data_IF_859854982566
#
_entry.id   IF_859854982566
#
_cell.length_a   1.000
_cell.length_b   1.000
_cell.length_c   1.000
_cell.angle_alpha   90.00
_cell.angle_beta   90.00
_cell.angle_gamma   90.00
#
_symmetry.space_group_name_H-M   'P 1'
#
loop_
_entity.id
_entity.type
_entity.pdbx_description
1 polymer ?
#
# COMPACT_ATOMS: atom_id res chain seq x y z
N UNK A 1 -13.54 4.15 -4.57
CA UNK A 1 -12.46 3.61 -4.45
C UNK A 1 -12.59 3.36 -2.41
N UNK A 2 -12.32 2.37 -2.22
CA UNK A 2 -12.09 2.25 -0.75
C UNK A 2 -11.18 1.80 -0.35
N UNK A 3 -9.83 2.30 -0.02
CA UNK A 3 -8.66 2.08 0.41
C UNK A 3 -8.35 0.23 0.98
N UNK A 4 -8.16 -0.56 0.44
CA UNK A 4 -7.49 -1.87 0.86
C UNK A 4 -6.83 -1.39 2.17
N UNK A 5 -7.32 -2.86 3.31
CA UNK A 5 -6.39 -2.31 4.80
C UNK A 5 -7.16 -0.99 5.35
N UNK A 6 -8.07 -0.67 4.95
CA UNK A 6 -8.95 0.64 5.47
C UNK A 6 -9.31 0.40 6.64
N UNK A 7 -8.70 0.89 7.87
CA UNK A 7 -9.55 0.45 9.35
C UNK A 7 -10.57 1.72 9.67
N UNK A 8 -11.64 0.75 9.76
CA UNK A 8 -13.12 1.45 10.04
C UNK A 8 -13.22 1.15 11.81
N UNK A 9 -13.05 2.56 12.67
CA UNK A 9 -13.42 2.29 14.40
C UNK A 9 -15.00 1.78 14.46
N UNK A 10 -15.01 0.76 15.24
CA UNK A 10 -16.54 0.97 15.96
C UNK A 10 -16.69 1.01 17.28
N UNK A 11 -17.54 1.62 17.92
CA UNK A 11 -17.74 1.36 19.11
C UNK A 11 -18.31 0.19 19.48
N UNK A 12 -17.89 -0.10 21.19
CA UNK A 12 -17.93 -1.93 21.87
C UNK A 12 -19.73 -1.55 22.11
N UNK A 13 -19.60 -0.13 22.66
CA UNK A 13 -21.04 -0.63 23.86
C UNK A 13 -22.19 -0.98 22.48
N UNK A 14 -22.58 -1.22 21.02
CA UNK A 14 -23.19 -1.58 20.05
C UNK A 14 -23.15 -3.13 20.14
N UNK A 15 -22.03 -3.46 20.93
CA UNK A 15 -22.19 -5.29 20.87
C UNK A 15 -21.80 -5.85 19.70
N UNK A 16 -20.50 -5.27 18.73
CA UNK A 16 -19.93 -5.89 17.64
C UNK A 16 -19.86 -7.22 17.76
N UNK A 17 -20.18 -8.48 16.33
CA UNK A 17 -20.04 -9.56 16.19
C UNK A 17 -19.01 -10.01 15.88
N UNK A 18 -17.69 -10.26 16.33
CA UNK A 18 -17.07 -11.27 15.41
C UNK A 18 -17.44 -13.01 15.13
N UNK A 19 -17.44 -13.01 13.72
CA UNK A 19 -17.41 -14.60 13.35
C UNK A 19 -16.86 -15.39 12.81
N UNK A 20 -16.77 -16.79 12.94
CA UNK A 20 -15.87 -17.70 11.96
C UNK A 20 -16.88 -17.83 10.92
N UNK A 21 -16.87 -17.81 9.41
CA UNK A 21 -17.71 -18.34 8.73
C UNK A 21 -17.40 -19.14 7.87
N UNK A 22 -18.34 -20.38 7.75
CA UNK A 22 -18.31 -21.50 7.78
C UNK A 22 -18.85 -22.04 6.02
N UNK A 23 -19.21 -20.82 5.68
CA UNK A 23 -20.03 -21.17 4.62
C UNK A 23 -19.12 -20.93 3.28
N UNK A 24 -18.99 -21.71 2.54
CA UNK A 24 -17.73 -21.45 1.63
C UNK A 24 -17.95 -20.82 0.15
N UNK A 25 -19.44 -20.88 0.06
CA UNK A 25 -19.85 -19.10 -1.10
C UNK A 25 -19.95 -18.12 -0.45
N UNK A 26 -19.10 -17.81 0.50
CA UNK A 26 -19.19 -16.23 1.28
C UNK A 26 -17.65 -16.08 0.99
N UNK A 27 -17.49 -15.07 1.07
CA UNK A 27 -16.42 -13.84 0.78
C UNK A 27 -16.22 -13.59 2.47
N UNK A 28 -15.03 -13.53 3.03
CA UNK A 28 -14.66 -12.63 4.51
C UNK A 28 -14.14 -11.44 3.15
N UNK A 29 -14.21 -10.31 3.98
CA UNK A 29 -13.55 -9.09 3.14
C UNK A 29 -12.92 -8.31 4.53
N UNK A 30 -13.17 -8.41 5.71
CA UNK A 30 -12.68 -8.04 7.06
C UNK A 30 -12.34 -8.35 7.89
N UNK A 31 -11.63 -7.83 8.83
CA UNK A 31 -11.44 -9.13 10.25
C UNK A 31 -11.70 -8.19 11.46
N UNK A 32 -12.10 -8.60 12.79
CA UNK A 32 -11.82 -7.28 14.00
C UNK A 32 -10.65 -7.54 14.50
N UNK A 33 -9.81 -6.47 15.24
CA UNK A 33 -8.47 -6.39 15.65
C UNK A 33 -8.93 -5.36 16.86
N UNK A 34 -7.83 -5.63 18.05
CA UNK A 34 -8.00 -4.88 19.12
C UNK A 34 -7.09 -3.53 18.81
N UNK A 35 -7.16 -2.32 17.79
CA UNK A 35 -6.09 -1.71 17.81
C UNK A 35 -4.71 -1.12 18.97
N UNK A 36 -5.54 -1.42 20.00
CA UNK A 36 -4.94 -0.96 21.40
C UNK A 36 -3.95 -1.63 21.97
N UNK A 37 -4.12 -3.12 21.92
CA UNK A 37 -2.67 -4.63 21.89
C UNK A 37 -2.63 -5.02 21.00
N UNK A 38 -2.78 -5.07 19.81
CA UNK A 38 -2.58 -5.72 18.27
C UNK A 38 -2.06 -4.62 17.61
N UNK A 39 -1.03 -5.09 16.85
CA UNK A 39 -0.59 -4.20 15.21
C UNK A 39 -0.84 -5.40 13.98
N UNK A 40 -2.51 -5.55 14.71
CA UNK A 40 -2.97 -6.45 12.99
C UNK A 40 -2.94 -8.08 13.86
N UNK A 41 -3.73 -8.78 13.08
CA UNK A 41 -4.18 -10.39 13.20
C UNK A 41 -3.32 -11.36 12.17
N UNK A 42 -2.70 -12.50 13.21
CA UNK A 42 -2.61 -13.53 12.68
C UNK A 42 -3.48 -14.56 11.32
N UNK A 43 -3.30 -15.33 10.15
CA UNK A 43 -4.06 -15.26 9.84
C UNK A 43 -5.01 -16.36 9.97
N UNK A 44 -4.65 -17.57 11.49
CA UNK A 44 -6.00 -17.86 12.18
C UNK A 44 -6.95 -17.44 12.91
N UNK A 45 -6.63 -16.19 13.01
CA UNK A 45 -7.09 -15.44 13.92
C UNK A 45 -8.00 -14.25 12.78
N UNK A 46 -7.26 -13.96 12.15
CA UNK A 46 -8.27 -13.08 10.49
C UNK A 46 -9.59 -13.99 10.37
N UNK A 47 -9.08 -15.80 9.89
CA UNK A 47 -10.36 -16.40 9.74
C UNK A 47 -11.38 -16.24 10.85
N UNK A 48 -10.98 -16.22 12.11
CA UNK A 48 -11.98 -16.75 12.89
C UNK A 48 -13.06 -15.28 13.23
N UNK A 49 -12.63 -13.63 12.72
CA UNK A 49 -12.71 -12.69 13.19
C UNK A 49 -13.50 -11.91 12.66
N UNK A 50 -13.87 -12.41 11.28
CA UNK A 50 -14.67 -11.64 10.42
C UNK A 50 -15.54 -10.97 10.48
N UNK A 51 -15.80 -9.18 9.99
CA UNK A 51 -16.26 -7.97 10.35
C UNK A 51 -17.37 -7.82 9.15
N UNK A 52 -16.71 -8.18 7.90
CA UNK A 52 -17.67 -7.95 6.96
C UNK A 52 -17.73 -9.50 6.15
N UNK A 53 -18.85 -9.93 5.64
CA UNK A 53 -18.95 -11.54 4.84
C UNK A 53 -19.63 -11.12 3.80
N UNK A 54 -19.80 -11.25 2.35
CA UNK A 54 -20.23 -11.35 1.66
C UNK A 54 -20.46 -12.58 0.89
N UNK A 55 -21.71 -12.77 -0.17
CA UNK A 55 -22.26 -14.12 -0.91
C UNK A 55 -23.17 -14.25 -1.68
N UNK A 56 -23.02 -15.18 -2.04
CA UNK A 56 -24.42 -15.93 -2.86
C UNK A 56 -25.38 -17.08 -2.80
N UNK A 57 -26.46 -17.09 -2.10
CA UNK A 57 -27.12 -18.19 -1.78
C UNK A 57 -28.82 -18.22 -2.80
N UNK A 58 -28.02 -19.17 -3.65
CA UNK A 58 -29.73 -19.82 -4.91
C UNK A 58 -29.30 -18.17 -5.45
N UNK A 59 -29.91 -17.51 -6.10
CA UNK A 59 -29.71 -16.08 -6.76
C UNK A 59 -30.24 -15.15 -5.76
N UNK A 60 -29.98 -14.98 -4.38
CA UNK A 60 -30.31 -13.69 -3.21
C UNK A 60 -28.93 -13.70 -3.59
N UNK A 61 -28.24 -12.18 -3.12
CA UNK A 61 -27.10 -11.24 -2.58
C UNK A 61 -27.18 -11.15 -0.86
N UNK A 62 -26.06 -11.49 -0.88
CA UNK A 62 -26.28 -11.09 1.08
C UNK A 62 -24.76 -10.43 1.35
N UNK A 63 -24.99 -9.64 2.08
CA UNK A 63 -23.89 -8.69 2.81
C UNK A 63 -24.32 -8.74 4.25
N UNK A 64 -23.41 -9.29 5.21
CA UNK A 64 -23.15 -9.12 6.56
C UNK A 64 -22.59 -8.37 6.98
N UNK A 65 -22.79 -7.36 7.91
CA UNK A 65 -21.77 -7.07 8.89
C UNK A 65 -21.51 -7.00 10.43
N UNK A 66 -20.69 -6.92 11.27
CA UNK A 66 -20.97 -7.68 12.31
C UNK A 66 -21.12 -6.52 13.38
N UNK A 67 -21.71 -4.92 12.62
CA UNK A 67 -21.71 -4.14 13.32
C UNK A 67 -22.83 -2.91 12.92
N UNK A 68 -23.61 -2.14 13.79
CA UNK A 68 -24.47 -0.99 13.27
C UNK A 68 -23.70 -0.47 12.42
N UNK A 69 -24.47 0.47 11.42
CA UNK A 69 -24.29 1.41 10.87
C UNK A 69 -23.71 2.93 11.72
N UNK A 70 -24.72 2.96 12.45
CA UNK A 70 -24.99 3.94 13.41
C UNK A 70 -23.31 3.86 14.81
N UNK A 71 -22.41 2.48 14.63
CA UNK A 71 -21.66 2.45 15.46
C UNK A 71 -20.06 3.34 14.93
N UNK A 72 -20.32 3.82 14.12
CA UNK A 72 -18.88 3.99 13.40
C UNK A 72 -18.26 5.15 14.20
N UNK A 73 -17.68 5.49 14.56
CA UNK A 73 -16.66 6.26 15.47
C UNK A 73 -15.56 6.71 14.65
N UNK A 74 -15.33 7.61 14.84
CA UNK A 74 -13.77 9.19 14.41
C UNK A 74 -13.81 10.18 13.03
N UNK A 75 -12.95 10.38 12.79
CA UNK A 75 -12.81 11.38 11.64
C UNK A 75 -14.01 11.28 10.45
N UNK A 76 -14.23 12.96 9.73
CA UNK A 76 -14.88 12.73 8.60
C UNK A 76 -14.53 12.04 7.54
N UNK A 77 -13.05 11.59 7.47
CA UNK A 77 -12.65 10.45 6.68
C UNK A 77 -13.35 9.13 6.39
N UNK A 78 -13.60 8.44 8.28
CA UNK A 78 -14.63 7.47 7.99
C UNK A 78 -15.81 7.29 7.46
N UNK A 79 -16.36 8.29 8.12
CA UNK A 79 -17.85 8.61 6.91
C UNK A 79 -17.74 8.53 5.53
N UNK A 80 -16.88 9.27 5.28
CA UNK A 80 -16.80 9.23 3.32
C UNK A 80 -16.61 7.82 3.66
N UNK A 81 -15.66 7.17 3.67
CA UNK A 81 -15.33 5.56 3.06
C UNK A 81 -16.53 4.68 3.54
N UNK A 82 -17.48 4.91 5.00
CA UNK A 82 -18.30 4.25 5.27
C UNK A 82 -19.61 4.56 3.94
N UNK A 83 -20.11 5.69 4.05
CA UNK A 83 -20.96 5.73 2.56
C UNK A 83 -20.76 5.25 1.42
N UNK A 84 -19.05 4.98 1.08
CA UNK A 84 -18.76 4.39 -0.07
C UNK A 84 -19.02 2.67 0.04
N UNK A 85 -18.56 2.70 1.08
CA UNK A 85 -18.75 1.00 1.77
C UNK A 85 -19.84 0.82 1.32
N UNK A 86 -21.11 1.76 2.11
CA UNK A 86 -22.58 1.32 2.10
C UNK A 86 -23.22 1.59 0.52
N UNK A 87 -22.70 2.22 -0.60
CA UNK A 87 -23.15 2.95 -1.57
C UNK A 87 -22.32 1.69 -2.65
N UNK A 88 -21.49 1.15 -2.46
CA UNK A 88 -20.85 0.06 -3.10
C UNK A 88 -21.73 -1.28 -2.58
N UNK A 89 -22.21 -1.84 -1.38
CA UNK A 89 -22.93 -3.47 -0.99
C UNK A 89 -24.07 -2.76 -1.31
N UNK A 90 -24.66 -1.40 -1.63
CA UNK A 90 -26.21 -1.72 -1.90
C UNK A 90 -26.37 -1.87 -3.28
N UNK A 91 -24.78 -1.70 -4.22
CA UNK A 91 -25.26 -1.66 -5.95
C UNK A 91 -24.80 -3.25 -5.94
N UNK A 92 -23.88 -3.63 -5.29
CA UNK A 92 -23.84 -5.36 -5.59
C UNK A 92 -24.75 -5.97 -5.08
N UNK A 93 -25.58 -5.73 -3.88
CA UNK A 93 -26.76 -6.26 -3.56
C UNK A 93 -28.22 -6.55 -4.51
N UNK A 94 -28.23 -5.05 -5.42
CA UNK A 94 -29.27 -4.65 -6.05
C UNK A 94 -28.58 -4.84 -7.80
N UNK A 95 -27.62 -6.18 -7.81
CA UNK A 95 -27.03 -5.97 -9.34
C UNK A 95 -26.76 -5.01 -9.85
N UNK A 96 -26.41 -3.53 -9.61
CA UNK A 96 -25.93 -2.39 -10.26
C UNK A 96 -24.01 -2.74 -11.00
N UNK A 97 -23.72 -1.98 -11.37
CA UNK A 97 -22.34 -2.27 -11.42
C UNK A 97 -21.59 -1.55 -10.16
N UNK A 98 -20.20 -1.74 -10.01
CA UNK A 98 -19.08 -1.50 -8.91
C UNK A 98 -17.94 -1.00 -10.22
N UNK A 99 -17.28 -0.13 -10.41
CA UNK A 99 -16.01 0.16 -10.28
C UNK A 99 -14.90 0.84 -9.75
N UNK A 100 -13.55 0.28 -10.08
CA UNK A 100 -12.39 1.29 -8.89
C UNK A 100 -11.30 1.03 -9.83
N UNK A 101 -10.12 2.11 -9.52
CA UNK A 101 -8.52 1.66 -9.76
C UNK A 101 -8.17 0.28 -9.12
N UNK A 102 -7.39 -0.06 -9.60
CA UNK A 102 -6.82 -1.22 -8.91
C UNK A 102 -5.46 -0.44 -7.92
N UNK A 103 -5.60 -1.15 -6.51
CA UNK A 103 -4.64 -0.47 -5.71
C UNK A 103 -2.73 -0.67 -6.44
N UNK A 104 -2.65 -1.86 -6.78
CA UNK A 104 -1.35 -2.44 -7.37
C UNK A 104 -1.20 -2.19 -8.67
N UNK A 105 -0.73 -1.72 -9.21
CA UNK A 105 0.16 -2.32 -11.06
C UNK A 105 0.03 -3.89 -11.69
N UNK A 106 -0.18 -3.91 -12.92
CA UNK A 106 0.21 -5.02 -13.31
C UNK A 106 -0.60 -6.22 -13.20
N UNK A 107 -1.78 -6.55 -12.30
CA UNK A 107 -2.92 -7.58 -11.69
C UNK A 107 -2.09 -8.02 -10.47
N UNK A 108 -0.88 -7.35 -9.64
CA UNK A 108 -0.53 -7.61 -8.20
C UNK A 108 -1.52 -7.19 -7.18
N UNK A 109 -1.47 -8.41 -6.26
CA UNK A 109 -2.65 -8.72 -5.35
C UNK A 109 -2.11 -7.46 -3.93
N UNK A 110 -0.95 -7.48 -3.36
CA UNK A 110 -0.45 -6.67 -2.40
C UNK A 110 1.10 -6.01 -3.65
N UNK A 111 1.77 -5.08 -2.27
CA UNK A 111 2.88 -4.61 -2.75
C UNK A 111 4.48 -5.08 -1.60
N UNK A 112 4.88 -4.63 -1.73
CA UNK A 112 6.44 -4.71 -1.01
C UNK A 112 7.51 -3.73 -1.26
N UNK A 113 8.06 -3.26 0.01
CA UNK A 113 9.33 -2.53 -0.07
C UNK A 113 10.01 -3.29 0.87
N UNK A 114 11.57 -3.49 0.47
CA UNK A 114 12.45 -3.90 0.89
C UNK A 114 13.87 -2.77 1.47
N UNK A 115 13.76 -2.41 3.14
CA UNK A 115 14.20 -1.47 3.54
C UNK A 115 15.69 -2.07 4.25
N UNK A 116 16.47 -2.50 3.94
CA UNK A 116 17.94 -2.59 4.40
C UNK A 116 18.21 -1.12 5.22
N UNK A 117 18.33 -1.36 6.37
CA UNK A 117 18.78 -0.25 7.50
C UNK A 117 19.95 -0.15 7.60
N UNK A 118 21.11 0.63 7.34
CA UNK A 118 22.17 1.20 8.22
C UNK A 118 22.69 2.36 8.69
N UNK A 119 22.35 1.31 10.16
CA UNK A 119 22.82 2.21 11.57
C UNK A 119 23.60 2.56 11.79
N UNK A 120 24.86 1.49 12.50
CA UNK A 120 25.76 1.65 12.89
C UNK A 120 27.02 1.20 12.30
N UNK A 121 27.17 0.85 11.13
CA UNK A 121 28.16 0.31 10.19
C UNK A 121 27.78 -0.22 8.49
N UNK A 122 28.25 -0.45 7.89
CA UNK A 122 27.98 -1.63 6.63
C UNK A 122 28.90 -2.63 6.32
N UNK A 123 28.88 -3.73 7.48
CA UNK A 123 30.00 -4.79 7.38
C UNK A 123 28.91 -5.93 6.59
N UNK A 124 27.66 -5.79 6.53
CA UNK A 124 26.73 -7.07 5.82
C UNK A 124 26.59 -6.25 4.93
N UNK A 125 26.89 -5.17 4.08
CA UNK A 125 26.94 -4.56 2.40
C UNK A 125 27.06 -5.69 1.15
N UNK A 126 28.18 -6.20 1.39
CA UNK A 126 28.14 -7.31 0.30
C UNK A 126 27.24 -8.64 0.57
N UNK A 127 27.25 -9.28 1.41
CA UNK A 127 26.33 -10.34 1.86
C UNK A 127 24.51 -10.44 1.28
N UNK A 128 24.44 -8.85 2.18
CA UNK A 128 22.77 -8.19 1.01
C UNK A 128 23.00 -8.13 -0.04
N UNK A 129 24.00 -7.36 -0.72
CA UNK A 129 24.02 -7.28 -2.26
C UNK A 129 23.95 -8.61 -3.34
N UNK A 130 24.64 -9.48 -2.82
CA UNK A 130 24.66 -10.73 -3.10
C UNK A 130 22.82 -11.30 -2.81
N UNK A 131 22.56 -11.30 -2.14
CA UNK A 131 20.73 -11.20 -2.18
C UNK A 131 20.27 -10.42 -3.32
N UNK A 132 20.53 -9.47 -3.17
CA UNK A 132 19.47 -8.19 -3.98
C UNK A 132 20.39 -8.55 -5.65
N UNK A 133 21.19 -9.13 -5.73
CA UNK A 133 21.56 -9.72 -7.38
C UNK A 133 21.36 -10.86 -7.81
N UNK A 134 21.22 -11.92 -6.55
CA UNK A 134 20.61 -13.17 -7.49
C UNK A 134 18.96 -13.30 -7.30
N UNK A 135 18.35 -12.12 -6.43
CA UNK A 135 16.87 -12.47 -6.35
C UNK A 135 16.50 -11.55 -7.39
N UNK A 136 17.30 -10.45 -8.24
CA UNK A 136 17.19 -9.44 -8.91
C UNK A 136 15.81 -8.24 -8.44
N UNK A 137 15.80 -8.21 -7.38
CA UNK A 137 15.23 -6.76 -6.73
C UNK A 137 15.93 -5.45 -6.40
N UNK A 138 15.25 -4.16 -6.39
CA UNK A 138 15.62 -2.97 -6.15
C UNK A 138 15.35 -2.56 -4.96
N UNK A 139 16.31 -2.71 -4.09
CA UNK A 139 15.53 -2.20 -2.47
C UNK A 139 15.91 -0.41 -2.49
N UNK A 140 14.71 -0.46 -1.01
CA UNK A 140 15.35 1.19 -0.72
C UNK A 140 16.63 1.31 0.40
N UNK A 141 17.54 1.47 0.37
CA UNK A 141 18.52 1.31 1.19
C UNK A 141 18.53 2.82 2.56
N UNK A 142 18.22 2.67 3.46
CA UNK A 142 17.79 3.77 4.45
C UNK A 142 19.32 3.66 5.38
N UNK A 143 20.04 4.44 4.88
CA UNK A 143 21.29 4.89 5.83
C UNK A 143 20.87 6.39 7.14
N UNK A 144 21.18 5.54 8.06
CA UNK A 144 21.34 7.11 9.03
C UNK A 144 22.01 8.14 9.17
N UNK A 145 21.60 8.96 9.07
CA UNK A 145 22.46 10.57 9.08
C UNK A 145 23.37 10.52 9.53
N UNK A 146 24.11 9.91 10.42
CA UNK A 146 25.51 9.98 11.26
C UNK A 146 26.73 8.99 10.49
N UNK A 147 26.16 7.98 9.45
CA UNK A 147 26.63 7.11 8.42
C UNK A 147 26.92 7.55 7.38
N UNK A 148 26.04 9.07 6.62
CA UNK A 148 26.17 9.81 5.65
C UNK A 148 27.47 10.42 5.87
N UNK A 149 28.44 10.19 5.56
CA UNK A 149 29.89 10.64 5.39
C UNK A 149 30.70 9.85 4.30
N UNK A 150 32.38 10.88 4.40
CA UNK A 150 32.86 10.56 3.28
C UNK A 150 34.02 9.24 3.45
N UNK A 151 34.17 8.55 4.86
CA UNK A 151 34.15 7.44 4.99
C UNK A 151 33.82 6.23 4.37
N UNK A 152 32.44 6.66 4.28
CA UNK A 152 31.12 4.83 3.82
C UNK A 152 31.27 5.79 2.57
N UNK A 153 32.05 6.57 1.67
CA UNK A 153 31.45 6.81 0.43
C UNK A 153 31.44 5.89 -0.57
N UNK A 154 32.48 5.04 -0.45
CA UNK A 154 32.60 3.14 -1.25
C UNK A 154 31.17 2.75 -1.34
N UNK A 155 31.02 2.64 0.22
CA UNK A 155 29.52 1.72 0.13
C UNK A 155 28.59 2.17 0.01
N UNK A 156 28.47 3.68 0.34
CA UNK A 156 27.12 4.49 -0.54
C UNK A 156 27.34 4.17 -2.06
N UNK A 157 28.02 4.56 -2.90
CA UNK A 157 28.23 4.45 -3.90
C UNK A 157 27.63 3.13 -4.72
N UNK A 158 28.52 1.94 -4.31
CA UNK A 158 27.68 0.98 -4.61
C UNK A 158 26.78 0.50 -4.50
N UNK A 159 25.39 0.86 -3.26
CA UNK A 159 24.32 0.47 -2.63
C UNK A 159 23.59 1.66 -3.58
N UNK A 160 24.16 2.56 -4.30
CA UNK A 160 23.28 3.05 -5.19
C UNK A 160 23.16 2.56 -6.56
N UNK A 161 23.99 1.48 -6.99
CA UNK A 161 24.22 0.78 -7.75
C UNK A 161 23.02 -0.20 -8.03
N UNK A 162 22.49 -0.35 -7.17
CA UNK A 162 21.63 -1.89 -6.67
C UNK A 162 19.98 -0.97 -6.60
N UNK A 163 20.13 0.11 -6.15
CA UNK A 163 18.82 0.50 -5.86
C UNK A 163 18.92 2.15 -5.33
N UNK A 164 17.57 2.42 -4.30
CA UNK A 164 17.73 3.72 -3.94
C UNK A 164 18.03 3.89 -2.92
N UNK A 165 18.74 4.95 -2.00
CA UNK A 165 19.13 5.21 -1.11
C UNK A 165 18.14 6.86 -0.62
N UNK A 166 18.09 6.33 0.49
CA UNK A 166 17.19 7.49 1.62
C UNK A 166 17.98 7.72 2.98
N UNK A 167 18.08 8.88 3.36
CA UNK A 167 18.56 9.39 5.07
C UNK A 167 17.42 8.86 5.64
N UNK A 168 17.90 8.50 6.72
CA UNK A 168 16.75 8.51 8.25
C UNK A 168 17.48 9.77 9.32
N UNK A 169 16.58 10.31 9.12
CA UNK A 169 17.23 11.94 9.90
C UNK A 169 16.02 11.86 11.16
N UNK A 170 16.87 12.60 12.21
CA UNK A 170 16.24 13.11 13.46
C UNK A 170 15.34 14.41 13.38
N UNK A 171 14.55 14.62 13.11
CA UNK A 171 13.86 16.30 13.50
C UNK A 171 13.19 16.47 14.41
N UNK A 172 14.08 16.00 15.52
CA UNK A 172 14.04 16.37 17.36
C UNK A 172 14.67 15.78 18.35
N UNK A 173 14.54 15.38 19.23
CA UNK A 173 14.95 14.36 20.50
C UNK A 173 14.17 13.94 20.97
N UNK A 174 13.10 13.38 20.18
CA UNK A 174 12.09 12.09 20.69
C UNK A 174 12.87 10.76 20.71
N UNK A 175 13.04 10.22 21.71
CA UNK A 175 14.08 9.20 21.85
C UNK A 175 13.02 7.51 21.63
N UNK A 176 11.70 8.10 21.84
CA UNK A 176 10.66 7.18 21.29
C UNK A 176 9.58 7.63 20.50
N UNK A 177 8.72 6.80 19.98
CA UNK A 177 7.15 7.23 19.55
C UNK A 177 6.42 7.71 20.47
N UNK A 178 7.02 7.76 21.87
CA UNK A 178 5.98 7.87 22.80
C UNK A 178 6.48 8.95 23.60
N UNK A 179 7.45 9.24 23.03
CA UNK A 179 8.15 10.83 23.99
C UNK A 179 7.11 12.18 23.65
N UNK A 180 6.49 12.67 25.04
CA UNK A 180 5.56 13.32 24.71
C UNK A 180 6.33 14.51 25.43
N UNK A 181 7.51 14.65 26.03
CA UNK A 181 7.90 15.86 26.50
C UNK A 181 9.28 16.79 25.64
N UNK A 182 9.68 16.02 24.47
CA UNK A 182 10.42 16.46 23.74
C UNK A 182 9.64 16.96 22.27
N UNK A 183 10.44 17.91 22.03
CA UNK A 183 9.59 18.60 20.62
C UNK A 183 10.44 18.34 19.19
N UNK A 184 9.06 18.54 18.75
CA UNK A 184 10.07 18.49 16.98
C UNK A 184 11.25 19.85 16.95
N UNK A 185 12.44 19.65 15.77
CA UNK A 185 13.29 20.77 15.63
C UNK A 185 12.18 21.97 14.56
N UNK A 186 12.62 23.15 14.51
CA UNK A 186 11.96 24.08 13.98
C UNK A 186 11.65 23.67 12.52
N UNK A 187 11.27 24.40 11.42
CA UNK A 187 11.31 23.99 9.89
C UNK A 187 12.67 24.39 9.60
N UNK A 188 13.61 25.26 9.99
CA UNK A 188 14.65 25.70 9.64
C UNK A 188 15.94 24.48 9.45
N UNK A 189 15.57 24.01 11.10
CA UNK A 189 16.57 23.03 11.27
C UNK A 189 16.42 21.68 10.41
N UNK A 190 14.83 21.16 10.30
CA UNK A 190 14.20 19.84 9.15
C UNK A 190 14.82 20.35 8.48
N UNK A 191 14.81 21.28 7.64
CA UNK A 191 15.31 21.80 6.24
C UNK A 191 17.11 21.37 5.61
N UNK A 192 16.96 22.48 6.35
CA UNK A 192 18.97 22.23 6.46
C UNK A 192 19.59 20.44 6.86
N UNK A 193 19.02 19.80 8.14
CA UNK A 193 19.36 18.12 8.03
C UNK A 193 18.94 17.51 6.96
N UNK A 194 17.60 17.69 6.53
CA UNK A 194 17.22 17.26 4.71
C UNK A 194 18.02 17.37 3.83
N UNK A 195 18.29 18.77 3.45
CA UNK A 195 19.11 19.13 2.88
C UNK A 195 20.86 18.78 2.79
N UNK A 196 21.23 18.74 3.48
CA UNK A 196 22.47 18.64 3.98
C UNK A 196 22.57 17.01 3.50
N UNK A 197 21.52 15.98 4.09
CA UNK A 197 22.06 14.22 3.74
C UNK A 197 21.54 14.21 2.55
N UNK A 198 20.48 14.96 1.93
CA UNK A 198 20.42 14.75 0.74
C UNK A 198 21.45 15.21 -0.35
N UNK A 199 21.96 16.60 -0.18
CA UNK A 199 23.46 16.97 -1.24
C UNK A 199 24.15 15.96 -1.30
N UNK A 200 25.10 15.51 0.15
CA UNK A 200 25.83 14.63 0.23
C UNK A 200 25.37 13.13 -0.81
N UNK A 201 24.46 12.12 -0.07
CA UNK A 201 23.96 11.50 -0.98
C UNK A 201 23.87 11.45 -2.26
N UNK A 202 23.61 12.52 -2.71
CA UNK A 202 22.91 13.10 -4.41
C UNK A 202 24.40 13.23 -5.27
N UNK A 203 25.67 13.80 -4.12
CA UNK A 203 27.02 14.09 -4.94
C UNK A 203 27.64 12.67 -4.85
N UNK A 204 27.85 11.28 -4.12
CA UNK A 204 27.95 10.13 -3.84
C UNK A 204 27.49 9.21 -5.02
N UNK A 205 25.97 9.06 -5.00
CA UNK A 205 25.46 8.37 -5.93
C UNK A 205 25.01 8.87 -7.27
N UNK A 206 25.21 9.73 -7.30
CA UNK A 206 24.75 10.58 -8.98
C UNK A 206 23.19 10.64 -9.19
N UNK A 207 22.26 10.25 -7.91
CA UNK A 207 20.87 9.96 -8.03
C UNK A 207 19.97 10.61 -7.17
N UNK A 208 19.56 11.40 -7.83
CA UNK A 208 18.37 12.32 -6.74
C UNK A 208 17.75 11.15 -5.29
N UNK A 209 17.89 12.19 -4.14
CA UNK A 209 17.10 11.61 -2.96
C UNK A 209 15.52 12.32 -3.22
N UNK A 210 14.84 11.01 -2.83
CA UNK A 210 13.28 11.93 -3.16
C UNK A 210 12.36 11.52 -1.92
N UNK A 211 12.74 11.03 -1.18
CA UNK A 211 12.47 10.52 0.17
C UNK A 211 13.29 10.50 1.62
N UNK A 212 13.01 10.42 2.39
CA UNK A 212 13.28 10.70 3.99
C UNK A 212 12.50 9.21 4.56
N UNK A 213 13.58 8.71 5.57
CA UNK A 213 12.97 8.06 7.35
C UNK A 213 12.62 8.81 8.21
N UNK A 214 12.04 9.91 8.77
CA UNK A 214 12.22 10.25 10.38
C UNK A 214 12.30 9.21 11.25
N UNK A 215 13.56 9.50 11.95
CA UNK A 215 13.71 8.38 13.14
C UNK A 215 12.71 8.82 14.22
N UNK A 216 11.99 7.68 14.71
CA UNK A 216 10.75 7.09 15.38
C UNK A 216 9.97 7.27 14.97
N UNK A 217 9.72 7.46 13.58
CA UNK A 217 8.17 7.96 12.83
C UNK A 217 7.99 9.34 12.68
N UNK A 218 7.92 10.17 13.58
CA UNK A 218 7.58 11.53 14.31
C UNK A 218 7.81 12.70 13.07
N UNK A 219 6.94 12.73 12.82
CA UNK A 219 7.12 14.19 11.91
C UNK A 219 5.92 15.22 11.96
N UNK A 220 5.79 16.67 11.60
CA UNK A 220 4.73 17.68 11.66
C UNK A 220 4.86 18.21 10.61
N UNK A 221 3.41 19.80 10.73
CA UNK A 221 3.82 20.66 9.42
C UNK A 221 4.85 21.32 9.31
N UNK A 222 5.81 21.37 10.27
CA UNK A 222 7.01 21.81 9.84
C UNK A 222 8.10 20.85 9.16
N UNK A 223 7.83 19.63 9.48
CA UNK A 223 8.18 18.76 8.24
C UNK A 223 8.06 18.40 6.81
N UNK A 224 6.42 18.60 6.89
CA UNK A 224 6.03 18.49 5.55
C UNK A 224 6.61 19.85 4.38
N UNK A 225 6.26 20.74 5.31
CA UNK A 225 7.10 21.70 4.66
C UNK A 225 8.89 21.85 4.29
N UNK A 226 9.34 21.30 5.57
CA UNK A 226 10.43 21.01 4.99
C UNK A 226 11.16 20.39 3.84
N UNK A 227 10.37 18.87 3.55
CA UNK A 227 10.26 17.91 3.00
C UNK A 227 9.90 18.78 1.47
N UNK A 228 8.76 19.02 1.10
CA UNK A 228 8.39 20.22 -0.09
C UNK A 228 9.33 21.37 -0.51
N UNK A 229 9.93 22.16 0.48
CA UNK A 229 10.87 22.72 -0.02
C UNK A 229 12.43 22.18 -0.20
N UNK A 230 12.40 20.89 -0.04
CA UNK A 230 13.85 20.36 -0.56
C UNK A 230 13.19 19.20 -1.56
N UNK A 231 12.64 19.60 -2.46
CA UNK A 231 12.10 18.21 -3.65
C UNK A 231 11.73 17.44 -2.94
N UNK A 232 11.14 16.27 -1.81
CA UNK A 232 11.38 15.64 -1.58
C UNK A 232 9.72 14.99 -1.96
N UNK A 233 9.26 14.15 -1.99
CA UNK A 233 7.78 13.69 -2.77
C UNK A 233 7.25 12.42 -1.55
N UNK A 234 7.89 11.89 -1.01
CA UNK A 234 7.87 10.54 0.50
C UNK A 234 8.16 10.96 1.37
N UNK A 235 7.84 10.08 2.55
CA UNK A 235 8.40 9.96 3.94
C UNK A 235 7.88 8.46 4.12
N UNK A 236 8.68 8.02 4.55
CA UNK A 236 8.80 6.55 5.46
C UNK A 236 8.24 6.49 6.80
N UNK A 237 7.64 6.03 7.57
CA UNK A 237 7.29 6.51 9.08
C UNK A 237 7.04 5.10 9.94
N UNK A 238 8.15 4.73 10.52
CA UNK A 238 8.11 3.70 11.63
C UNK A 238 6.86 3.62 12.46
N UNK A 239 6.01 4.78 12.26
CA UNK A 239 4.54 4.64 12.96
C UNK A 239 3.57 4.44 12.78
N UNK A 240 2.96 2.95 13.51
CA UNK A 240 1.50 2.23 13.23
C UNK A 240 0.53 2.86 13.11
N UNK A 241 0.08 3.40 12.47
CA UNK A 241 -1.64 4.07 12.02
C UNK A 241 -2.21 3.54 11.30
N UNK A 242 -2.67 2.57 11.26
CA UNK A 242 -3.50 0.95 11.39
C UNK A 242 -3.46 0.86 9.87
N UNK A 243 -3.17 1.38 8.53
CA UNK A 243 -3.62 1.94 7.48
C UNK A 243 -1.96 0.99 6.97
N UNK A 244 -2.93 -0.25 5.46
CA UNK A 244 -2.04 -1.02 5.12
C UNK A 244 -1.34 -0.62 4.06
N UNK A 245 -1.76 1.02 3.40
CA UNK A 245 -1.70 2.06 1.75
C UNK A 245 -1.13 2.60 2.34
N UNK A 246 -0.58 3.41 1.31
CA UNK A 246 0.14 5.03 1.66
C UNK A 246 -1.03 5.99 1.50
N UNK A 247 -0.66 7.01 2.57
CA UNK A 247 -1.57 8.13 2.69
C UNK A 247 -1.39 9.11 1.73
N UNK A 248 -1.78 9.97 0.95
CA UNK A 248 -1.69 11.45 0.90
C UNK A 248 -1.55 12.41 2.01
N UNK A 249 -0.25 13.26 2.27
CA UNK A 249 -0.34 14.13 2.84
C UNK A 249 -0.40 15.45 1.99
N UNK A 250 -0.30 16.62 2.24
CA UNK A 250 -0.19 17.87 2.00
C UNK A 250 0.67 19.10 2.23
N UNK A 251 1.28 19.98 1.65
CA UNK A 251 1.70 21.18 2.44
C UNK A 251 1.22 21.79 1.21
N UNK A 252 -0.21 22.69 1.29
CA UNK A 252 -0.60 23.51 0.73
C UNK A 252 -1.07 22.71 -0.69
N UNK A 253 -0.68 23.34 -1.90
CA UNK A 253 -0.95 22.20 -2.93
C UNK A 253 0.24 20.89 -3.70
N UNK A 254 1.19 20.95 -2.84
CA UNK A 254 2.00 19.61 -2.97
C UNK A 254 2.00 18.88 -2.50
N UNK A 255 1.97 17.60 -3.12
CA UNK A 255 1.55 16.04 -2.42
C UNK A 255 3.30 15.35 -1.72
N UNK A 256 2.71 14.53 -1.07
CA UNK A 256 3.82 14.01 -0.16
C UNK A 256 2.95 12.37 0.12
N UNK A 257 3.59 11.27 -0.18
CA UNK A 257 3.01 10.41 0.11
C UNK A 257 3.97 9.79 1.16
N UNK A 258 2.97 9.47 2.44
CA UNK A 258 3.29 9.00 3.56
C UNK A 258 3.12 7.36 3.38
N UNK A 259 4.22 6.61 3.91
CA UNK A 259 4.31 5.33 3.92
C UNK A 259 4.39 5.17 5.34
N UNK A 260 3.41 3.73 6.23
CA UNK A 260 3.75 3.71 7.39
C UNK A 260 3.88 2.27 7.89
N UNK A 261 4.72 2.29 8.77
CA UNK A 261 4.99 0.50 9.67
C UNK A 261 3.66 0.24 9.13
N UNK A 262 3.63 -1.29 8.83
CA UNK A 262 2.39 -2.26 8.54
C UNK A 262 2.58 -3.55 8.55
N UNK A 263 3.68 -3.90 9.52
CA UNK A 263 4.18 -5.30 9.47
C UNK A 263 5.73 -5.14 10.57
N UNK A 264 5.61 -6.20 11.66
CA UNK A 264 6.84 -6.51 12.79
C UNK A 264 8.24 -6.22 11.96
N UNK A 265 9.09 -5.76 12.45
CA UNK A 265 10.23 -5.53 11.90
C UNK A 265 11.34 -6.51 12.39
N UNK A 266 12.72 -6.77 12.26
CA UNK A 266 13.21 -7.03 13.14
C UNK A 266 14.22 -7.44 14.02
N UNK A 267 13.91 -5.87 14.73
CA UNK A 267 13.58 -5.11 15.80
C UNK A 267 12.72 -6.12 17.05
N UNK A 268 11.68 -6.12 16.78
CA UNK A 268 10.45 -6.81 16.89
C UNK A 268 10.94 -8.33 16.98
N UNK A 269 11.08 -9.21 15.77
CA UNK A 269 11.47 -10.49 15.62
C UNK A 269 12.49 -11.11 17.04
N UNK A 270 13.82 -10.11 16.40
CA UNK A 270 15.43 -10.86 16.95
C UNK A 270 15.31 -10.05 18.45
N UNK A 271 14.65 -8.77 18.24
CA UNK A 271 15.26 -8.05 19.34
C UNK A 271 14.24 -8.50 20.65
N UNK A 272 13.03 -8.03 20.53
CA UNK A 272 11.73 -8.76 21.40
C UNK A 272 11.15 -10.00 22.00
N UNK A 273 11.59 -10.54 20.44
CA UNK A 273 10.99 -11.90 20.61
C UNK A 273 12.18 -12.85 20.97
N UNK A 274 13.38 -12.35 20.82
CA UNK A 274 14.30 -13.22 20.50
C UNK A 274 14.32 -14.59 19.93
N UNK A 275 13.98 -14.62 18.90
CA UNK A 275 14.00 -15.62 17.98
C UNK A 275 15.32 -15.40 16.79
N UNK A 276 15.98 -16.78 17.26
CA UNK A 276 17.30 -16.73 16.40
C UNK A 276 17.29 -17.86 15.54
N UNK A 277 16.22 -18.66 15.88
CA UNK A 277 16.22 -19.51 14.81
C UNK A 277 15.13 -19.20 13.25
N UNK A 278 16.01 -19.24 12.14
CA UNK A 278 15.57 -18.78 10.96
C UNK A 278 14.34 -19.34 10.43
N UNK A 279 13.36 -21.02 10.81
CA UNK A 279 12.44 -20.93 10.24
C UNK A 279 11.57 -20.36 11.47
N UNK A 280 11.46 -19.90 12.66
CA UNK A 280 10.28 -18.82 13.22
C UNK A 280 10.52 -17.70 12.91
N UNK A 281 11.87 -16.99 12.63
CA UNK A 281 12.09 -15.46 11.80
C UNK A 281 11.05 -15.75 10.55
N UNK A 282 11.24 -16.70 9.86
CA UNK A 282 10.61 -16.61 8.46
C UNK A 282 9.25 -17.08 8.77
N UNK A 283 8.79 -17.55 9.70
CA UNK A 283 7.44 -17.80 10.22
C UNK A 283 6.64 -16.62 10.39
N UNK A 284 7.19 -15.85 11.53
CA UNK A 284 6.73 -14.45 12.00
C UNK A 284 6.80 -13.53 10.95
N UNK A 285 7.51 -13.86 9.57
CA UNK A 285 7.05 -12.47 8.45
C UNK A 285 6.11 -13.39 7.25
N UNK A 286 6.11 -14.59 7.12
CA UNK A 286 5.31 -14.93 6.39
C UNK A 286 3.86 -14.81 7.48
N UNK A 287 3.30 -14.77 8.61
CA UNK A 287 2.06 -14.46 9.09
C UNK A 287 1.75 -12.68 8.84
N UNK A 288 2.81 -11.71 8.55
CA UNK A 288 2.50 -10.29 8.40
C UNK A 288 2.02 -10.63 6.60
N UNK A 289 3.14 -11.14 5.67
CA UNK A 289 2.82 -11.46 4.53
C UNK A 289 1.17 -11.80 4.21
N UNK A 290 1.07 -12.85 4.77
CA UNK A 290 -0.45 -13.13 4.34
C UNK A 290 -1.43 -12.59 4.92
N UNK A 291 -1.50 -11.58 6.20
CA UNK A 291 -2.89 -10.85 6.71
C UNK A 291 -2.64 -9.28 5.44
N UNK A 292 -0.90 -8.67 5.03
CA UNK A 292 -1.00 -7.82 3.52
C UNK A 292 -1.93 -8.21 2.69
N UNK A 293 -1.72 -9.30 2.46
CA UNK A 293 -2.25 -10.00 1.07
C UNK A 293 -3.62 -10.30 0.98
N UNK A 294 -4.29 -10.37 2.37
CA UNK A 294 -5.92 -10.73 2.63
C UNK A 294 -6.01 -9.12 2.58
N UNK A 295 -5.44 -8.13 2.87
CA UNK A 295 -5.75 -6.79 2.89
C UNK A 295 -5.52 -5.75 2.02
N UNK A 296 -4.68 -6.28 0.58
CA UNK A 296 -4.36 -6.05 -0.60
C UNK A 296 -3.28 -4.85 0.01
N UNK A 297 -2.74 -5.06 1.01
CA UNK A 297 -1.54 -3.73 1.29
C UNK A 297 -0.44 -3.58 0.84
N UNK A 298 0.40 -2.80 1.41
CA UNK A 298 2.10 -2.78 1.09
C UNK A 298 2.61 -3.03 2.60
N UNK A 299 3.64 -4.13 2.37
CA UNK A 299 4.49 -4.62 2.73
C UNK A 299 5.95 -4.19 3.30
N UNK A 300 6.00 -3.69 4.41
CA UNK A 300 7.49 -3.08 4.62
C UNK A 300 8.61 -4.02 5.11
N UNK A 301 9.27 -4.78 4.73
CA UNK A 301 10.38 -5.63 5.28
C UNK A 301 11.51 -4.55 5.49
N UNK A 302 11.55 -4.07 7.07
CA UNK A 302 12.68 -3.00 7.18
C UNK A 302 13.62 -4.36 7.67
N UNK A 303 14.70 -4.35 7.53
CA UNK A 303 16.18 -4.91 8.23
C UNK A 303 17.18 -4.28 8.12
N UNK A 304 17.64 -4.00 9.75
CA UNK A 304 18.52 -3.32 9.94
C UNK A 304 19.88 -4.38 10.72
N UNK A 305 20.49 -3.56 9.91
CA UNK A 305 22.56 -4.07 9.99
C UNK A 305 22.74 -4.54 11.33
N UNK A 306 22.34 -4.64 12.29
CA UNK A 306 22.73 -5.42 13.43
C UNK A 306 21.81 -6.45 14.01
N UNK A 307 21.06 -6.51 13.40
CA UNK A 307 19.59 -7.57 13.02
C UNK A 307 19.37 -8.59 12.34
N UNK A 308 18.70 -8.60 11.58
CA UNK A 308 18.03 -9.50 10.37
C UNK A 308 19.24 -9.37 9.24
N UNK A 309 20.13 -8.27 8.72
CA UNK A 309 21.48 -8.56 8.05
C UNK A 309 22.65 -8.98 8.36
N UNK A 310 23.11 -9.57 9.82
CA UNK A 310 23.86 -10.06 9.87
C UNK A 310 23.95 -11.47 9.67
N UNK A 311 25.02 -12.04 9.55
CA UNK A 311 25.44 -13.32 8.95
C UNK A 311 24.75 -14.47 9.23
N UNK A 312 24.28 -14.98 9.72
CA UNK A 312 23.42 -15.78 10.55
C UNK A 312 22.21 -15.77 10.73
N UNK A 313 21.80 -14.54 10.15
CA UNK A 313 19.91 -14.18 9.98
C UNK A 313 20.12 -14.12 8.70
N UNK A 314 20.96 -13.45 8.02
CA UNK A 314 20.49 -12.56 6.57
C UNK A 314 19.87 -13.74 5.38
N UNK A 315 20.38 -15.05 5.38
CA UNK A 315 19.60 -15.89 4.72
C UNK A 315 17.71 -15.88 4.64
N UNK A 316 17.37 -15.68 5.81
CA UNK A 316 15.83 -15.58 5.70
C UNK A 316 15.25 -15.09 4.98
N UNK A 317 16.48 -13.71 4.54
CA UNK A 317 15.68 -12.45 3.73
C UNK A 317 14.95 -13.19 2.16
N UNK A 318 16.13 -14.45 1.59
CA UNK A 318 16.09 -15.24 0.60
C UNK A 318 14.49 -15.96 0.55
N UNK A 319 14.05 -15.97 1.34
CA UNK A 319 12.92 -17.29 1.62
C UNK A 319 11.64 -15.94 2.17
N UNK A 320 11.82 -14.69 2.49
CA UNK A 320 11.24 -13.75 2.46
C UNK A 320 10.75 -12.99 0.68
N UNK A 321 11.77 -12.88 0.31
CA UNK A 321 11.47 -12.56 -1.07
C UNK A 321 11.09 -13.42 -1.91
N UNK A 322 11.19 -14.90 -1.87
CA UNK A 322 10.70 -16.07 -2.52
C UNK A 322 9.22 -16.21 -2.31
N UNK A 323 8.40 -15.68 -0.96
CA UNK A 323 7.27 -15.97 -0.58
C UNK A 323 6.57 -14.50 -1.08
N UNK A 324 6.97 -13.86 -1.29
CA UNK A 324 6.80 -12.50 -1.57
C UNK A 324 6.05 -12.94 -2.92
N UNK A 325 7.17 -13.26 -3.96
CA UNK A 325 6.41 -13.52 -5.04
C UNK A 325 5.52 -14.63 -5.40
N UNK A 326 5.87 -15.87 -4.76
CA UNK A 326 4.88 -16.63 -4.73
C UNK A 326 3.54 -16.24 -4.65
N UNK A 327 3.47 -15.18 -4.02
CA UNK A 327 2.07 -14.17 -3.56
C UNK A 327 1.74 -13.13 -4.43
N UNK A 328 2.53 -13.24 -5.58
CA UNK A 328 2.14 -12.32 -6.41
C UNK A 328 2.50 -11.08 -6.00
N UNK A 329 3.22 -9.94 -5.36
CA UNK A 329 3.64 -9.02 -4.62
C UNK A 329 4.27 -8.34 -5.74
N UNK A 330 4.14 -6.94 -5.81
CA UNK A 330 4.88 -6.08 -6.56
C UNK A 330 6.07 -5.71 -5.45
N UNK A 331 7.31 -6.24 -5.53
CA UNK A 331 8.69 -5.73 -5.02
C UNK A 331 9.11 -5.03 -5.70
N UNK A 332 8.78 -3.31 -5.04
CA UNK A 332 9.12 -2.15 -5.64
C UNK A 332 10.37 -1.33 -4.89
N UNK A 333 10.96 0.24 -4.91
CA UNK A 333 11.54 0.45 -4.41
C UNK A 333 10.28 1.55 -3.64
N UNK A 334 10.36 2.31 -2.62
CA UNK A 334 9.64 3.59 -2.23
C UNK A 334 9.35 4.82 -2.71
N UNK A 335 10.25 4.73 -3.90
CA UNK A 335 10.07 5.84 -5.17
C UNK A 335 9.23 5.44 -5.92
N UNK A 336 9.15 4.64 -6.66
CA UNK A 336 8.38 3.66 -7.30
C UNK A 336 7.03 3.44 -6.90
N UNK A 337 6.87 3.04 -5.51
CA UNK A 337 5.37 2.99 -4.83
C UNK A 337 4.87 4.52 -4.79
N UNK A 338 5.40 5.54 -4.55
CA UNK A 338 5.14 7.01 -4.18
C UNK A 338 4.38 7.11 -5.85
N UNK A 339 5.47 7.29 -6.32
CA UNK A 339 4.74 7.74 -8.15
C UNK A 339 3.69 7.08 -8.38
N UNK A 340 3.78 5.55 -8.11
CA UNK A 340 2.00 5.19 -8.35
C UNK A 340 1.12 5.18 -7.83
N UNK A 341 1.80 5.73 -6.29
CA UNK A 341 -0.20 6.19 -5.55
C UNK A 341 -0.01 7.61 -6.00
N UNK A 342 0.59 8.44 -5.96
CA UNK A 342 1.00 9.61 -6.71
C UNK A 342 -0.05 10.19 -7.65
N UNK A 343 0.20 9.05 -9.27
CA UNK A 343 -0.83 9.29 -9.85
C UNK A 343 -2.15 8.52 -9.86
N UNK A 344 -2.50 7.27 -9.22
CA UNK A 344 -3.53 6.66 -8.92
C UNK A 344 -4.20 6.88 -8.06
N UNK A 345 -4.04 7.66 -7.11
CA UNK A 345 -5.11 9.14 -6.25
C UNK A 345 -5.09 10.20 -6.73
N UNK A 346 -4.74 10.53 -8.18
CA UNK A 346 -5.75 11.51 -8.90
C UNK A 346 -6.70 10.76 -10.06
N UNK A 347 -6.76 9.52 -9.93
CA UNK A 347 -7.47 8.85 -11.39
C UNK A 347 -9.09 8.79 -10.28
N UNK A 348 -9.85 9.22 -11.14
CA UNK A 348 -11.54 8.77 -10.58
C UNK A 348 -12.20 7.94 -11.67
N UNK A 349 -12.87 7.30 -10.78
CA UNK A 349 -13.69 6.10 -12.36
C UNK A 349 -15.17 6.49 -11.43
N UNK A 350 -16.33 6.48 -12.18
CA UNK A 350 -17.63 6.79 -12.54
C UNK A 350 -18.30 5.02 -13.35
N UNK A 351 -19.20 4.66 -12.74
CA UNK A 351 -19.65 3.33 -13.39
C UNK A 351 -21.41 3.56 -13.24
N UNK A 352 -21.96 3.49 -14.95
CA UNK A 352 -23.64 3.71 -14.36
C UNK A 352 -23.63 2.69 -15.51
N UNK A 353 -24.82 1.83 -15.06
CA UNK A 353 -25.83 1.03 -16.07
C UNK A 353 -26.52 2.40 -16.95
N UNK A 354 -26.56 1.59 -17.96
CA UNK A 354 -27.49 2.14 -19.48
C UNK A 354 -28.42 1.30 -20.31
N UNK A 355 -29.82 0.87 -19.50
CA UNK A 355 -30.70 -0.14 -19.96
C UNK A 355 -30.20 -1.31 -19.54
N UNK A 356 -30.20 -2.79 -19.71
CA UNK A 356 -30.17 -3.82 -20.12
C UNK A 356 -28.95 -4.69 -19.93
N UNK A 357 -28.15 -3.98 -21.13
CA UNK A 357 -27.26 -4.41 -22.10
C UNK A 357 -25.82 -3.58 -22.11
N UNK A 358 -25.36 -2.49 -21.63
CA UNK A 358 -24.85 -1.64 -21.71
C UNK A 358 -24.27 -0.89 -20.01
N UNK A 359 -23.53 -0.83 -20.05
CA UNK A 359 -22.67 0.20 -18.84
C UNK A 359 -21.55 1.38 -19.51
N UNK A 360 -21.98 2.23 -18.62
CA UNK A 360 -20.88 3.83 -18.96
C UNK A 360 -20.00 3.18 -17.93
N UNK A 361 -18.72 3.58 -18.54
CA UNK A 361 -17.46 3.38 -17.28
C UNK A 361 -16.71 4.99 -17.80
N UNK A 362 -16.91 5.91 -16.89
CA UNK A 362 -16.14 7.40 -17.10
C UNK A 362 -15.06 7.08 -16.11
N UNK A 363 -13.55 7.29 -17.01
CA UNK A 363 -11.96 7.55 -16.44
C UNK A 363 -11.48 8.76 -16.72
N UNK A 364 -11.49 9.54 -15.02
CA UNK A 364 -10.79 10.90 -15.87
C UNK A 364 -9.43 10.60 -14.93
N UNK A 365 -8.52 11.48 -15.19
CA UNK A 365 -7.26 11.94 -14.62
C UNK A 365 -7.38 13.13 -14.33
N UNK A 366 -7.40 13.81 -13.10
CA UNK A 366 -7.40 14.64 -12.17
C UNK A 366 -6.19 15.64 -11.76
N UNK A 367 -5.07 14.89 -12.50
CA UNK A 367 -3.99 15.18 -12.35
C UNK A 367 -2.90 16.23 -13.29
N UNK A 368 -2.04 16.49 -12.99
CA UNK A 368 -1.21 17.18 -13.84
C UNK A 368 -0.15 16.30 -14.72
N UNK A 369 -0.26 15.49 -14.18
CA UNK A 369 0.67 14.49 -15.02
C UNK A 369 -0.08 13.13 -15.86
N UNK A 370 0.68 12.94 -17.12
CA UNK A 370 0.05 11.84 -17.68
C UNK A 370 0.07 10.21 -17.28
N UNK A 371 -1.05 9.74 -16.89
CA UNK A 371 -0.92 8.82 -16.49
C UNK A 371 -1.27 7.43 -17.25
N UNK A 372 0.28 6.42 -16.52
CA UNK A 372 0.39 5.25 -17.86
C UNK A 372 -0.12 3.95 -17.65
N UNK A 373 -0.91 2.91 -17.81
CA UNK A 373 -0.89 1.90 -17.82
C UNK A 373 -2.24 1.47 -16.33
N UNK A 374 -3.02 2.37 -16.48
CA UNK A 374 -3.89 2.48 -15.33
C UNK A 374 -5.16 1.36 -15.76
N UNK A 375 -4.92 0.48 -14.25
CA UNK A 375 -5.69 -0.80 -14.47
C UNK A 375 -7.42 -0.64 -13.56
N UNK A 376 -8.49 -0.29 -14.29
CA UNK A 376 -9.75 -0.37 -13.41
C UNK A 376 -10.28 -1.68 -13.91
N UNK A 377 -10.97 -1.86 -12.78
CA UNK A 377 -11.43 -3.34 -12.59
C UNK A 377 -13.40 -2.69 -12.65
N UNK A 378 -14.26 -3.04 -13.70
CA UNK A 378 -15.27 -3.17 -13.52
C UNK A 378 -16.31 -4.14 -13.59
N UNK A 379 -16.98 -4.80 -12.54
CA UNK A 379 -17.92 -5.37 -11.73
C UNK A 379 -19.29 -4.94 -12.74
N UNK A 380 -19.48 -6.46 -13.57
CA UNK A 380 -20.98 -6.44 -14.31
C UNK A 380 -22.11 -6.28 -13.29
N UNK A 381 -21.77 -6.98 -11.96
CA UNK A 381 -23.36 -7.90 -10.86
C UNK A 381 -23.71 -9.09 -11.67
N UNK A 382 -23.03 -9.29 -13.09
CA UNK A 382 -23.84 -10.33 -14.15
C UNK A 382 -23.03 -11.22 -14.86
N UNK A 383 -22.69 -12.48 -15.07
CA UNK A 383 -22.13 -13.36 -15.90
C UNK A 383 -22.65 -13.18 -17.29
N UNK A 384 -20.94 -12.76 -18.15
CA UNK A 384 -21.65 -11.73 -19.68
C UNK A 384 -20.53 -12.80 -20.22
N UNK A 385 -21.17 -13.30 -21.70
CA UNK A 385 -20.69 -14.09 -22.55
C UNK A 385 -19.74 -13.05 -23.76
N UNK A 386 -20.53 -12.10 -24.32
CA UNK A 386 -20.09 -11.06 -25.21
C UNK A 386 -19.92 -10.14 -24.82
N UNK A 387 -18.56 -9.36 -25.00
CA UNK A 387 -18.49 -7.96 -24.74
C UNK A 387 -17.95 -7.29 -25.94
N UNK A 388 -18.55 -5.96 -26.21
CA UNK A 388 -18.11 -4.97 -27.23
C UNK A 388 -17.63 -3.63 -26.51
N UNK A 389 -16.74 -3.33 -26.67
CA UNK A 389 -16.08 -2.07 -26.18
C UNK A 389 -15.90 -1.16 -26.94
N UNK A 390 -16.78 0.31 -26.67
CA UNK A 390 -16.54 1.43 -27.50
C UNK A 390 -16.39 2.53 -26.87
N UNK A 391 -16.02 3.56 -27.08
CA UNK A 391 -15.55 4.90 -26.72
C UNK A 391 -16.79 5.70 -27.38
N UNK A 392 -17.32 7.02 -26.54
CA UNK A 392 -18.11 7.98 -26.55
C UNK A 392 -17.22 8.84 -28.02
N UNK A 393 -16.04 8.90 -27.95
CA UNK A 393 -15.23 10.16 -29.22
C UNK A 393 -14.85 8.93 -30.02
N UNK A 394 -15.04 9.31 -31.37
CA UNK A 394 -13.89 8.54 -32.88
C UNK A 394 -12.85 8.73 -32.56
N UNK A 395 -11.88 8.09 -32.88
CA UNK A 395 -10.61 8.27 -32.76
C UNK A 395 -9.84 8.11 -31.22
N UNK A 396 -10.62 8.20 -29.90
CA UNK A 396 -10.40 7.50 -28.71
C UNK A 396 -9.55 6.12 -28.70
N UNK A 397 -8.72 6.55 -28.42
CA UNK A 397 -7.87 4.67 -27.96
C UNK A 397 -8.80 3.29 -27.24
N UNK A 398 -8.94 2.70 -27.53
CA UNK A 398 -9.58 1.55 -26.87
C UNK A 398 -8.97 0.91 -25.54
N UNK A 399 -9.19 0.41 -24.30
CA UNK A 399 -8.53 0.14 -23.42
C UNK A 399 -8.14 -1.81 -23.79
N UNK A 400 -7.31 -2.49 -23.58
CA UNK A 400 -6.80 -3.48 -23.21
C UNK A 400 -8.17 -4.21 -22.58
N UNK A 401 -8.60 -5.21 -22.65
CA UNK A 401 -9.51 -5.65 -21.47
C UNK A 401 -8.92 -7.59 -21.28
N UNK A 402 -9.46 -7.97 -19.98
CA UNK A 402 -9.67 -9.17 -19.40
C UNK A 402 -11.09 -9.44 -18.74
N UNK A 403 -11.59 -10.88 -18.98
CA UNK A 403 -13.02 -11.40 -18.22
C UNK A 403 -12.37 -11.86 -17.09
N UNK A 404 -13.25 -11.71 -16.18
CA UNK A 404 -12.61 -12.16 -14.89
C UNK A 404 -13.73 -12.54 -14.09
N UNK A 405 -13.57 -14.32 -13.27
CA UNK A 405 -14.78 -14.46 -12.81
C UNK A 405 -16.06 -14.90 -13.16
N UNK A 406 -15.63 -15.69 -14.56
CA UNK A 406 -16.69 -15.88 -15.68
C UNK A 406 -17.02 -15.04 -16.80
N UNK A 407 -16.37 -13.93 -16.48
CA UNK A 407 -16.99 -12.63 -17.06
C UNK A 407 -17.91 -11.29 -16.21
N UNK A 408 -17.93 -11.74 -14.83
CA UNK A 408 -18.77 -10.72 -14.02
C UNK A 408 -18.02 -9.83 -14.23
N UNK A 409 -16.71 -9.86 -14.32
CA UNK A 409 -15.37 -8.43 -13.31
C UNK A 409 -14.76 -8.34 -14.70
N UNK A 410 -14.55 -6.84 -15.69
CA UNK A 410 -13.73 -6.27 -16.61
C UNK A 410 -12.75 -5.59 -16.16
N UNK A 411 -11.62 -6.48 -16.30
CA UNK A 411 -10.73 -5.65 -16.30
C UNK A 411 -9.95 -4.69 -17.58
N UNK A 412 -9.95 -3.47 -17.38
CA UNK A 412 -9.43 -2.43 -18.03
C UNK A 412 -7.99 -2.07 -18.11
N UNK A 413 -7.09 -2.03 -19.14
CA UNK A 413 -5.94 -1.53 -18.77
C UNK A 413 -5.85 -0.38 -20.36
N UNK A 414 -5.93 1.02 -19.31
CA UNK A 414 -5.45 2.41 -20.60
C UNK A 414 -4.38 2.52 -20.46
N UNK A 415 -3.48 2.37 -21.79
CA UNK A 415 -2.16 3.01 -21.92
C UNK A 415 -1.80 4.13 -21.24
N UNK A 416 -2.80 5.06 -21.54
CA UNK A 416 -2.05 6.44 -21.20
C UNK A 416 -3.63 7.25 -20.84
N UNK A 417 -3.15 8.15 -20.33
CA UNK A 417 -4.84 9.05 -19.77
C UNK A 417 -3.62 10.30 -19.36
N UNK A 418 -3.82 11.66 -20.20
CA UNK A 418 -3.42 12.80 -20.15
C UNK A 418 -3.79 13.83 -19.05
N UNK A 419 -3.28 14.77 -18.75
CA UNK A 419 -3.99 15.49 -17.64
C UNK A 419 -5.06 16.25 -17.60
N UNK A 420 -5.90 16.35 -16.74
CA UNK A 420 -7.35 16.75 -16.98
C UNK A 420 -8.30 16.12 -18.16
N UNK A 421 -7.69 15.08 -18.76
CA UNK A 421 -8.53 14.33 -19.61
C UNK A 421 -9.61 13.48 -18.85
N UNK A 422 -10.82 13.24 -19.22
CA UNK A 422 -12.04 12.08 -19.38
C UNK A 422 -12.35 11.95 -20.62
N UNK A 423 -11.90 9.85 -20.37
CA UNK A 423 -12.28 8.76 -21.46
C UNK A 423 -13.66 8.21 -20.92
N UNK A 424 -14.95 7.90 -21.83
CA UNK A 424 -16.08 7.42 -21.13
C UNK A 424 -15.99 5.85 -22.46
N UNK A 425 -16.15 4.70 -21.97
CA UNK A 425 -16.14 3.60 -22.69
C UNK A 425 -17.39 3.14 -22.26
N UNK A 426 -18.22 2.32 -23.56
CA UNK A 426 -19.06 1.91 -22.99
C UNK A 426 -18.85 0.18 -23.25
N UNK A 427 -19.13 -0.44 -22.45
CA UNK A 427 -19.35 -1.85 -22.09
C UNK A 427 -20.39 -2.39 -22.61
N UNK A 428 -21.10 -3.05 -23.34
CA UNK A 428 -21.54 -3.53 -24.19
C UNK A 428 -21.75 -5.09 -24.35
N UNK A 429 -22.85 -5.27 -23.80
CA UNK A 429 -22.84 -7.13 -23.56
C UNK A 429 -23.88 -7.93 -23.76
N UNK A 430 -23.99 -9.31 -24.32
CA UNK A 430 -24.98 -10.17 -24.15
C UNK A 430 -25.34 -11.04 -22.79
N UNK A 431 -26.29 -10.64 -22.35
CA UNK A 431 -26.72 -11.66 -20.60
C UNK A 431 -27.11 -12.82 -21.31
N UNK A 432 -26.30 -14.08 -20.99
CA UNK A 432 -26.37 -15.47 -20.51
C UNK A 432 -28.21 -15.10 -20.22
N UNK A 433 -29.43 -15.58 -21.31
CA UNK A 433 -30.58 -15.99 -20.85
C UNK A 433 -30.27 -17.26 -20.20
N UNK A 434 -30.05 -17.67 -19.37
CA UNK A 434 -30.27 -18.99 -18.69
C UNK A 434 -31.72 -19.20 -18.64
N UNK A 435 -31.95 -20.45 -19.01
CA UNK A 435 -33.06 -21.39 -19.76
C UNK A 435 -33.66 -21.70 -18.12
#
# INVERSE_FOLDING_TARGET
>A
NIPAGYSLRVATWDRPIAAEVLEPRSIQVSYWYNYKYEEGLVREEIKKSAGIVYGEYGKGRFIWMGFEINSIIGSIDNHVYLERLLGNSLNWLCRNPIAYVRDWPNDFNAAAIFLPYFGTDFSSTYALLDIVKKKKISPTFVIDQDQIRNDNKHQLKLLSQYGEIIPAIAFGFPFTLYDTTRNLFDYQTQFQSITRCKSLIEEIAAKKVTGVLPMFGLYDKSTLKALTSADCNYLISDSINGNSLPKTLSWKNQRIIGMYKSSRDDNDIIGNFGLTDSVYQFYTYQEDIDRLLFEGGLYMLKSISSYQLQPQNINVINNVIDDLRKKNYWIATASEISSWFNTKTQIEVGVKRMGSRRVRLTVSNSGESIAEKIEVDADLSEIINNILLSTEIIGTKLPKFKKLNGGSLIRLTIDELKPHESRIYYIDYDNTKNI
#
